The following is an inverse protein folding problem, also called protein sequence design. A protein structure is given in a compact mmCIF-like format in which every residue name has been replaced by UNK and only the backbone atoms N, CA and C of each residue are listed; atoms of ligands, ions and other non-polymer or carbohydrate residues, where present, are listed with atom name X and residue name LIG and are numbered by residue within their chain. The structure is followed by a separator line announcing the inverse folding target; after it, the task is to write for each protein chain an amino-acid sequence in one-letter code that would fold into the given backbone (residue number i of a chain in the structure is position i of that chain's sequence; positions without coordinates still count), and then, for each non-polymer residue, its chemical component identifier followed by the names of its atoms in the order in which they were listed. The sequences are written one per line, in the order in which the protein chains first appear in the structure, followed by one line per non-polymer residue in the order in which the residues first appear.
data_IF_416058881402
#
_entry.id   IF_416058881402
#
_cell.length_a   1.000
_cell.length_b   1.000
_cell.length_c   1.000
_cell.angle_alpha   90.00
_cell.angle_beta   90.00
_cell.angle_gamma   90.00
#
_symmetry.space_group_name_H-M   'P 1'
#
loop_
_entity.id
_entity.type
_entity.pdbx_description
1 polymer ?
#
# COMPACT_ATOMS: atom_id res chain seq x y z
N UNK A 1 -12.42 15.14 -8.86
CA UNK A 1 -10.98 15.42 -8.78
C UNK A 1 -10.55 14.25 -8.96
N UNK A 2 -9.80 14.06 -9.83
CA UNK A 2 -8.92 12.43 -10.62
C UNK A 2 -7.61 12.51 -9.99
N UNK A 3 -7.70 10.94 -9.59
CA UNK A 3 -6.78 10.50 -9.02
C UNK A 3 -5.98 9.99 -10.00
N UNK A 4 -4.55 10.78 -10.14
CA UNK A 4 -3.34 10.02 -11.17
C UNK A 4 -2.26 9.89 -10.65
N UNK A 5 -2.82 8.55 -9.54
CA UNK A 5 -1.42 7.58 -9.05
C UNK A 5 -1.74 6.25 -10.43
N UNK A 6 -0.05 5.90 -10.37
CA UNK A 6 -0.08 4.74 -11.04
C UNK A 6 -0.54 3.58 -9.84
N UNK A 7 -0.29 2.72 -10.72
CA UNK A 7 -0.58 1.26 -9.63
C UNK A 7 0.70 1.08 -8.44
N UNK A 8 2.02 1.48 -10.06
CA UNK A 8 3.05 1.49 -8.81
C UNK A 8 3.32 2.00 -7.83
N UNK A 9 2.50 3.31 -8.18
CA UNK A 9 2.81 4.44 -7.10
C UNK A 9 2.03 3.37 -5.62
N UNK A 10 1.06 3.15 -6.08
CA UNK A 10 -0.13 2.50 -4.32
C UNK A 10 0.86 1.09 -4.44
N UNK A 11 1.51 0.75 -5.20
CA UNK A 11 2.18 -0.76 -4.44
C UNK A 11 3.46 -0.12 -3.63
N UNK A 12 3.86 1.03 -3.79
CA UNK A 12 5.29 1.38 -3.48
C UNK A 12 4.43 2.19 -1.91
N UNK A 13 3.59 2.56 -1.74
CA UNK A 13 2.67 3.14 -0.79
C UNK A 13 2.58 1.89 0.03
N UNK A 14 1.85 1.21 -0.18
CA UNK A 14 1.57 0.11 0.57
C UNK A 14 3.00 -0.84 1.01
N UNK A 15 3.80 -1.06 0.07
CA UNK A 15 4.89 -1.52 1.04
C UNK A 15 5.70 -0.86 1.85
N UNK A 16 5.70 0.26 1.67
CA UNK A 16 6.14 1.67 2.59
C UNK A 16 5.38 1.59 4.09
N UNK A 17 4.27 1.50 3.88
CA UNK A 17 3.13 0.89 5.04
C UNK A 17 3.14 -0.35 6.21
N UNK A 18 3.44 -1.67 4.98
CA UNK A 18 3.66 -2.53 5.79
C UNK A 18 4.91 -3.02 6.58
N UNK A 19 5.60 -1.99 5.67
CA UNK A 19 7.46 -2.13 6.20
C UNK A 19 7.60 -1.65 7.03
N UNK A 20 7.12 -0.17 7.51
CA UNK A 20 6.84 0.36 8.47
C UNK A 20 6.31 0.24 9.64
N UNK A 21 4.83 -0.87 9.74
CA UNK A 21 4.08 -1.63 10.79
C UNK A 21 4.97 -2.72 11.07
N UNK A 22 5.51 -3.42 10.52
CA UNK A 22 6.50 -4.80 10.47
C UNK A 22 7.96 -4.83 10.77
N UNK A 23 8.44 -3.57 10.97
CA UNK A 23 10.16 -3.49 10.42
C UNK A 23 10.54 -3.70 12.19
N UNK A 24 9.42 -4.02 13.13
CA UNK A 24 10.28 -4.58 14.13
C UNK A 24 10.07 -5.79 14.69
N UNK A 25 8.96 -6.41 14.27
CA UNK A 25 8.14 -8.04 14.08
C UNK A 25 8.44 -8.88 12.91
N UNK A 26 9.28 -9.10 12.28
CA UNK A 26 8.89 -9.85 11.52
C UNK A 26 8.92 -11.07 11.90
N UNK A 27 7.73 -11.93 11.60
CA UNK A 27 7.35 -13.15 11.97
C UNK A 27 7.76 -14.66 11.05
N UNK A 28 7.77 -15.22 11.12
CA UNK A 28 8.74 -16.22 9.96
C UNK A 28 7.58 -16.55 9.07
N UNK A 29 6.31 -16.26 9.32
CA UNK A 29 4.79 -17.00 8.44
C UNK A 29 4.91 -15.76 7.84
N UNK A 30 5.11 -14.00 8.14
CA UNK A 30 4.61 -13.34 6.88
C UNK A 30 5.46 -13.12 6.02
N UNK A 31 5.28 -12.32 4.70
CA UNK A 31 5.75 -12.12 3.43
C UNK A 31 6.83 -11.67 3.72
N UNK A 32 7.82 -11.92 2.78
CA UNK A 32 8.67 -10.76 2.71
C UNK A 32 8.33 -9.40 1.86
N UNK A 33 9.21 -8.50 2.25
CA UNK A 33 8.73 -7.33 1.61
C UNK A 33 8.57 -7.40 -0.28
N UNK A 34 9.17 -8.17 -0.63
CA UNK A 34 9.51 -8.61 -1.93
C UNK A 34 7.98 -9.53 -2.12
N UNK A 35 7.78 -10.22 -1.64
CA UNK A 35 6.44 -11.16 -1.38
C UNK A 35 5.09 -10.39 -1.74
N UNK A 36 5.48 -9.39 -0.58
CA UNK A 36 4.37 -8.37 -0.39
C UNK A 36 4.30 -7.60 -1.40
N UNK A 37 5.08 -7.23 -2.31
CA UNK A 37 4.64 -6.18 -3.27
C UNK A 37 4.41 -6.90 -4.42
N UNK A 38 4.91 -8.50 -4.99
CA UNK A 38 4.49 -9.08 -5.84
C UNK A 38 3.09 -9.09 -5.59
N UNK A 39 2.33 -9.80 -4.67
CA UNK A 39 0.82 -9.71 -3.88
C UNK A 39 -0.08 -7.94 -4.88
N UNK A 40 0.44 -7.20 -4.28
CA UNK A 40 0.08 -5.87 -4.19
C UNK A 40 0.02 -5.52 -6.17
N UNK A 41 0.85 -6.39 -6.95
CA UNK A 41 1.41 -5.96 -8.43
C UNK A 41 0.46 -6.90 -9.08
N UNK A 42 -0.21 -7.92 -8.76
CA UNK A 42 -1.26 -8.49 -9.06
C UNK A 42 -2.60 -7.85 -9.07
N UNK A 43 -2.92 -6.91 -7.98
CA UNK A 43 -4.20 -6.64 -7.65
C UNK A 43 -4.59 -5.47 -8.38
N UNK A 44 -6.12 -5.25 -8.90
CA UNK A 44 -6.15 -4.37 -9.49
C UNK A 44 -6.15 -3.17 -9.29
N UNK A 45 -6.28 -1.75 -9.72
CA UNK A 45 -5.71 -0.77 -8.82
C UNK A 45 -6.99 0.02 -7.68
N UNK A 46 -8.29 -1.04 -8.00
CA UNK A 46 -9.22 -0.51 -7.24
C UNK A 46 -9.07 -1.20 -6.17
N UNK A 47 -8.60 -2.73 -5.95
CA UNK A 47 -8.31 -3.50 -4.91
C UNK A 47 -6.98 -2.72 -4.01
N UNK A 48 -6.26 -2.27 -5.11
CA UNK A 48 -4.73 -1.61 -4.26
C UNK A 48 -5.40 -0.46 -3.44
N UNK A 49 -6.31 0.71 -4.51
CA UNK A 49 -6.85 1.49 -3.18
C UNK A 49 -7.71 1.06 -1.81
N UNK A 50 -8.47 -0.35 -1.70
CA UNK A 50 -9.39 -0.61 -0.75
C UNK A 50 -8.55 -1.22 0.14
N UNK A 51 -7.05 -2.01 -0.11
CA UNK A 51 -5.96 -1.96 0.53
C UNK A 51 -5.58 -0.56 1.21
N UNK A 52 -5.74 0.42 0.97
CA UNK A 52 -5.22 1.22 1.41
C UNK A 52 -6.02 2.09 2.77
N UNK A 53 -7.21 0.94 2.91
CA UNK A 53 -8.26 1.60 3.83
C UNK A 53 -8.58 3.29 3.85
N UNK A 54 -8.52 3.92 2.75
CA UNK A 54 -9.06 4.99 2.67
C UNK A 54 -10.71 5.23 1.93
N UNK A 55 -11.14 6.35 2.97
CA UNK A 55 -12.45 6.83 2.48
C UNK A 55 -12.49 8.37 2.88
N UNK A 56 -13.91 8.97 3.07
CA UNK A 56 -14.18 10.32 2.97
C UNK A 56 -13.52 11.34 4.15
N UNK A 57 -12.78 10.84 5.17
CA UNK A 57 -12.31 11.43 6.27
C UNK A 57 -10.65 11.26 5.67
N UNK A 58 -10.04 9.64 5.58
CA UNK A 58 -9.00 9.62 5.57
C UNK A 58 -8.59 9.24 4.13
N UNK A 59 -8.76 10.41 2.99
CA UNK A 59 -8.33 10.03 1.78
C UNK A 59 -7.03 9.34 0.92
N UNK A 60 -7.25 9.06 -0.55
CA UNK A 60 -6.26 7.94 -0.57
C UNK A 60 -5.08 9.60 -0.94
N UNK A 61 -5.24 10.88 -1.21
CA UNK A 61 -4.35 11.69 -1.21
C UNK A 61 -3.98 11.67 -0.13
N UNK A 62 -4.37 11.42 1.11
CA UNK A 62 -3.79 11.93 2.58
C UNK A 62 -2.96 10.43 2.95
N UNK A 63 -3.29 9.55 2.49
CA UNK A 63 -2.48 7.91 2.68
C UNK A 63 -1.12 8.35 1.52
N UNK A 64 -1.23 8.51 0.47
CA UNK A 64 -0.12 9.15 -0.29
C UNK A 64 1.28 9.83 0.24
N UNK A 65 0.41 11.15 0.56
CA UNK A 65 0.97 11.83 1.33
C UNK A 65 1.93 11.15 2.45
N UNK A 66 1.50 10.58 3.42
CA UNK A 66 2.01 10.12 4.17
C UNK A 66 3.28 8.62 3.80
N UNK A 67 3.15 7.63 3.05
CA UNK A 67 3.70 6.38 2.48
C UNK A 67 4.24 7.08 1.36
N UNK A 68 3.44 7.96 0.63
CA UNK A 68 4.10 7.76 -1.13
C UNK A 68 5.16 8.58 -0.99
#
# INVERSE_FOLDING_TARGET
MIMDYTKAQLVDALVAEWDYLCHDDYDPEDPTPEEYRKEMEELTIEQLIEETSTDEIYTLDDFMETHG
#
